data_IF_863390031354
#
_entry.id   IF_863390031354
#
_cell.length_a   1.000
_cell.length_b   1.000
_cell.length_c   1.000
_cell.angle_alpha   90.00
_cell.angle_beta   90.00
_cell.angle_gamma   90.00
#
_symmetry.space_group_name_H-M   'P 1'
#
loop_
_entity.id
_entity.type
_entity.pdbx_description
1 polymer ?
#
# COMPACT_ATOMS: atom_id res chain seq x y z
N UNK A 1 10.24 18.77 -10.35
CA UNK A 1 11.07 18.83 -9.42
C UNK A 1 10.36 18.12 -7.74
N UNK A 2 8.49 18.40 -8.37
CA UNK A 2 7.76 17.96 -6.75
C UNK A 2 7.80 16.23 -6.67
N UNK A 3 7.46 15.71 -7.72
CA UNK A 3 7.63 14.10 -8.10
C UNK A 3 9.09 13.65 -7.33
N UNK A 4 9.98 13.70 -7.39
CA UNK A 4 10.90 13.91 -6.69
C UNK A 4 10.89 13.44 -4.64
N UNK A 5 10.41 14.82 -4.42
CA UNK A 5 9.58 14.95 -2.87
C UNK A 5 8.28 13.84 -3.07
N UNK A 6 7.32 14.02 -3.61
CA UNK A 6 6.55 13.03 -3.39
C UNK A 6 6.79 11.51 -3.30
N UNK A 7 7.71 11.24 -4.28
CA UNK A 7 8.62 9.90 -3.59
C UNK A 7 9.29 9.58 -2.37
N UNK A 8 9.73 10.59 -2.17
CA UNK A 8 10.57 10.64 -0.75
C UNK A 8 9.50 10.32 0.77
N UNK A 9 8.82 11.07 0.31
CA UNK A 9 7.18 11.17 1.06
C UNK A 9 6.99 9.77 1.22
N UNK A 10 6.37 9.37 -0.02
CA UNK A 10 5.85 8.36 0.11
C UNK A 10 5.99 6.81 0.12
N UNK A 11 7.63 7.06 0.14
CA UNK A 11 8.10 5.58 0.00
C UNK A 11 8.36 5.15 1.36
N UNK A 12 8.83 6.62 2.10
CA UNK A 12 9.11 6.58 3.87
C UNK A 12 7.71 6.29 4.40
N UNK A 13 6.23 6.48 3.75
CA UNK A 13 5.05 6.56 4.58
C UNK A 13 4.24 5.25 4.33
N UNK A 14 4.51 4.78 2.94
CA UNK A 14 3.87 3.58 2.63
C UNK A 14 4.95 2.17 2.77
N UNK A 15 5.80 2.37 2.65
CA UNK A 15 6.90 0.95 2.13
C UNK A 15 8.30 1.47 3.84
N UNK A 16 8.00 2.10 4.69
CA UNK A 16 8.57 2.20 5.86
C UNK A 16 10.37 2.64 5.36
N UNK A 17 10.39 2.93 4.31
CA UNK A 17 11.84 2.66 3.17
C UNK A 17 12.34 4.40 2.85
N UNK A 18 13.61 4.85 3.08
CA UNK A 18 14.15 5.98 3.06
C UNK A 18 14.94 5.97 1.73
N UNK A 19 14.18 6.57 0.58
CA UNK A 19 14.77 6.93 -0.61
C UNK A 19 15.49 8.17 -0.63
N UNK A 20 16.89 7.99 -1.44
CA UNK A 20 17.40 9.57 -1.68
C UNK A 20 17.81 9.90 -2.92
N UNK A 21 15.76 9.98 -3.67
CA UNK A 21 15.62 10.37 -4.99
C UNK A 21 16.66 11.62 -5.41
N UNK A 22 17.08 12.56 -4.26
CA UNK A 22 17.89 13.29 -4.70
C UNK A 22 19.07 13.33 -4.88
N UNK A 23 20.13 12.24 -4.69
CA UNK A 23 21.13 11.89 -4.10
C UNK A 23 21.43 11.01 -5.31
N UNK A 24 20.76 9.73 -5.67
CA UNK A 24 20.64 8.56 -6.19
C UNK A 24 19.48 8.04 -7.02
N UNK A 25 19.43 9.11 -8.52
CA UNK A 25 18.68 8.62 -9.68
C UNK A 25 18.09 6.86 -9.99
N UNK A 26 19.14 6.53 -9.11
CA UNK A 26 19.45 4.68 -9.76
C UNK A 26 18.97 4.20 -8.76
N UNK A 27 18.44 4.25 -7.55
CA UNK A 27 17.77 4.05 -6.75
C UNK A 27 17.00 2.64 -7.24
N UNK A 28 16.57 1.90 -6.82
CA UNK A 28 16.25 0.72 -7.25
C UNK A 28 14.10 0.72 -7.41
N UNK A 29 14.27 1.58 -6.19
CA UNK A 29 12.95 1.86 -5.74
C UNK A 29 12.40 3.08 -6.57
N UNK A 30 13.52 3.60 -6.62
CA UNK A 30 13.18 5.18 -8.04
C UNK A 30 12.71 4.54 -9.09
N UNK A 31 13.91 3.82 -9.41
CA UNK A 31 13.25 3.18 -11.30
C UNK A 31 12.43 2.34 -11.46
N UNK A 32 12.02 1.51 -10.16
CA UNK A 32 10.93 0.47 -10.58
C UNK A 32 9.65 1.24 -10.08
N UNK A 33 9.75 2.39 -9.36
CA UNK A 33 8.19 3.27 -9.95
C UNK A 33 8.21 3.69 -10.86
N UNK A 34 9.30 4.59 -11.50
CA UNK A 34 9.00 5.13 -12.48
C UNK A 34 8.58 4.24 -13.47
N UNK A 35 9.06 2.90 -13.88
CA UNK A 35 8.44 1.45 -14.36
C UNK A 35 6.77 2.04 -14.54
N UNK A 36 6.05 1.61 -13.15
CA UNK A 36 4.77 1.79 -12.62
C UNK A 36 3.83 2.96 -13.37
N UNK A 37 4.79 4.16 -12.66
CA UNK A 37 3.67 5.33 -13.30
C UNK A 37 3.90 5.86 -14.91
N UNK A 38 4.71 5.10 -15.66
CA UNK A 38 5.75 5.55 -17.26
C UNK A 38 4.53 4.23 -17.82
N UNK A 39 3.01 5.21 -18.25
CA UNK A 39 2.07 4.36 -19.08
C UNK A 39 2.31 4.91 -20.44
N UNK A 40 3.16 3.56 -20.75
CA UNK A 40 3.59 3.65 -22.57
C UNK A 40 2.37 3.68 -23.20
N UNK A 41 2.01 4.86 -23.99
CA UNK A 41 0.74 5.02 -24.80
C UNK A 41 0.90 4.00 -25.89
N UNK A 42 2.22 2.76 -26.29
CA UNK A 42 2.12 1.66 -26.60
C UNK A 42 1.28 1.10 -26.55
N UNK A 43 1.12 0.43 -24.60
CA UNK A 43 0.28 -0.69 -24.01
C UNK A 43 -1.08 -0.50 -24.03
N UNK A 44 -1.06 1.02 -24.34
CA UNK A 44 -2.91 1.69 -23.99
C UNK A 44 -3.72 1.25 -25.10
N UNK A 45 -3.02 1.71 -26.53
CA UNK A 45 -3.58 1.76 -27.64
C UNK A 45 -3.93 0.35 -28.26
N UNK A 46 -3.39 -0.63 -28.18
CA UNK A 46 -4.35 -2.25 -28.43
C UNK A 46 -5.43 -2.24 -27.42
N UNK A 47 -5.18 -1.98 -25.97
CA UNK A 47 -5.99 -2.19 -24.94
C UNK A 47 -7.64 -1.22 -25.95
N UNK A 48 -7.69 0.07 -26.66
CA UNK A 48 -8.37 0.36 -27.28
C UNK A 48 -8.92 0.17 -28.09
N UNK A 49 -8.16 -0.17 -29.40
CA UNK A 49 -8.34 -0.49 -30.69
C UNK A 49 -8.52 -2.02 -31.20
N UNK A 50 -8.44 -3.21 -30.01
CA UNK A 50 -8.80 -4.46 -30.08
C UNK A 50 -9.76 -5.15 -29.14
N UNK A 51 -10.48 -5.90 -29.52
CA UNK A 51 -11.51 -6.61 -28.39
C UNK A 51 -10.67 -7.75 -27.51
N UNK A 52 -10.97 -7.85 -26.85
CA UNK A 52 -10.53 -8.65 -25.33
C UNK A 52 -9.82 -10.00 -25.80
N UNK A 53 -10.37 -10.79 -27.08
CA UNK A 53 -10.10 -11.83 -27.45
C UNK A 53 -8.78 -11.66 -28.11
N UNK A 54 -8.84 -10.58 -29.18
CA UNK A 54 -7.56 -10.03 -30.08
C UNK A 54 -6.45 -10.14 -29.18
N UNK A 55 -6.43 -9.56 -27.96
CA UNK A 55 -5.61 -8.88 -26.99
C UNK A 55 -5.16 -10.59 -26.28
N UNK A 56 -5.75 -11.17 -26.02
CA UNK A 56 -5.67 -12.66 -25.52
C UNK A 56 -4.69 -13.32 -26.50
N UNK A 57 -5.16 -13.52 -27.57
CA UNK A 57 -4.46 -14.23 -28.64
C UNK A 57 -3.39 -13.87 -28.68
N UNK A 58 -3.22 -12.61 -28.80
CA UNK A 58 -1.44 -11.44 -28.78
C UNK A 58 -0.71 -11.82 -27.51
N UNK A 59 -1.22 -12.38 -26.21
CA UNK A 59 -0.62 -12.46 -25.34
C UNK A 59 -0.45 -11.19 -24.31
N UNK A 60 -1.07 -9.69 -24.98
CA UNK A 60 -0.62 -8.31 -24.47
C UNK A 60 -0.65 -8.23 -22.71
N UNK A 61 -0.19 -8.32 -22.15
CA UNK A 61 -0.16 -8.44 -20.92
C UNK A 61 -0.84 -6.28 -20.65
N UNK A 62 -1.39 -6.28 -19.55
CA UNK A 62 -2.29 -5.29 -19.17
C UNK A 62 -2.01 -4.83 -18.26
N UNK A 63 -1.14 -3.62 -17.82
CA UNK A 63 -0.74 -2.94 -16.56
C UNK A 63 0.37 -2.45 -16.94
N UNK A 64 0.52 -1.77 -15.60
CA UNK A 64 2.33 -1.89 -14.73
C UNK A 64 3.07 -2.69 -15.04
N UNK A 65 4.73 -2.33 -15.69
CA UNK A 65 6.01 -3.49 -15.91
C UNK A 65 5.72 -4.51 -14.81
N UNK A 66 5.35 -5.56 -14.78
CA UNK A 66 5.18 -6.83 -14.04
C UNK A 66 6.49 -7.24 -13.14
N UNK A 67 7.60 -6.96 -13.40
CA UNK A 67 8.89 -6.76 -12.55
C UNK A 67 8.87 -5.73 -11.57
N UNK A 68 8.52 -4.82 -12.01
CA UNK A 68 8.16 -3.27 -10.94
C UNK A 68 7.40 -3.82 -9.95
N UNK A 69 5.92 -4.33 -10.23
CA UNK A 69 4.84 -4.98 -9.12
C UNK A 69 5.73 -5.63 -8.45
N UNK A 70 6.26 -6.65 -8.84
CA UNK A 70 6.83 -7.78 -7.95
C UNK A 70 7.97 -7.16 -7.54
N UNK A 71 8.79 -6.19 -7.52
CA UNK A 71 9.88 -5.31 -6.21
C UNK A 71 8.83 -5.04 -5.30
N UNK A 72 7.85 -4.39 -5.46
CA UNK A 72 7.16 -3.66 -4.26
C UNK A 72 6.40 -4.58 -3.54
N UNK A 73 5.84 -5.49 -4.12
CA UNK A 73 5.76 -7.08 -3.42
C UNK A 73 6.78 -7.45 -2.38
N UNK A 74 7.96 -8.00 -2.85
CA UNK A 74 8.89 -8.39 -2.22
C UNK A 74 9.52 -7.40 -1.06
N UNK A 75 9.43 -6.02 -1.70
CA UNK A 75 9.58 -5.21 -0.25
C UNK A 75 9.08 -5.24 0.96
N UNK A 76 7.36 -5.02 0.52
CA UNK A 76 6.35 -5.22 1.61
C UNK A 76 6.53 -6.72 2.07
N UNK A 77 6.35 -7.80 1.52
CA UNK A 77 6.34 -9.10 2.31
C UNK A 77 8.03 -9.01 3.14
N UNK A 78 8.58 -8.81 2.77
CA UNK A 78 10.41 -8.39 3.77
C UNK A 78 9.56 -7.53 4.92
N UNK A 79 9.35 -6.11 4.89
CA UNK A 79 9.11 -5.34 6.04
C UNK A 79 8.09 -6.50 6.73
N UNK A 80 6.83 -7.05 6.45
CA UNK A 80 6.30 -7.86 7.22
C UNK A 80 6.90 -8.79 7.71
N UNK A 81 7.21 -9.27 7.21
CA UNK A 81 8.31 -10.47 7.77
C UNK A 81 9.32 -9.83 9.21
N UNK A 82 10.19 -9.24 8.97
CA UNK A 82 10.98 -8.76 9.44
C UNK A 82 10.30 -7.87 11.30
N UNK A 83 8.58 -7.71 10.76
CA UNK A 83 8.20 -7.19 11.79
C UNK A 83 7.53 -7.94 12.68
N UNK A 84 7.44 -9.41 11.77
CA UNK A 84 6.60 -10.64 12.41
C UNK A 84 7.40 -11.09 13.66
N UNK A 85 9.03 -10.82 13.03
CA UNK A 85 10.56 -11.74 13.81
C UNK A 85 10.54 -10.70 15.61
N UNK A 86 10.11 -9.16 15.18
CA UNK A 86 10.58 -7.99 15.98
C UNK A 86 9.36 -8.04 16.77
N UNK A 87 9.87 -7.82 17.85
CA UNK A 87 9.19 -7.06 19.00
C UNK A 87 9.14 -5.86 19.44
N UNK A 88 9.11 -4.99 18.22
CA UNK A 88 9.02 -3.60 18.49
C UNK A 88 7.94 -3.03 17.53
N UNK A 89 6.97 -2.31 18.16
CA UNK A 89 6.09 -1.31 17.51
C UNK A 89 6.19 -0.39 16.70
N UNK A 90 5.94 -0.23 15.47
CA UNK A 90 6.42 0.60 14.19
C UNK A 90 4.69 1.18 14.37
N UNK A 91 5.02 3.05 14.05
CA UNK A 91 3.74 3.92 13.80
C UNK A 91 3.64 4.10 12.41
N UNK A 92 3.89 3.28 11.59
CA UNK A 92 3.15 3.58 10.37
C UNK A 92 2.32 2.77 9.60
N UNK A 93 1.98 2.57 8.37
CA UNK A 93 0.96 2.39 7.26
C UNK A 93 0.83 0.79 7.54
N UNK A 94 2.14 -0.09 7.29
CA UNK A 94 2.17 -1.50 7.07
C UNK A 94 1.68 -1.96 8.38
N UNK A 95 2.14 -1.69 9.87
CA UNK A 95 2.16 -2.06 10.72
C UNK A 95 0.36 -1.69 11.06
N UNK A 96 -0.71 -0.60 10.89
CA UNK A 96 -1.51 -0.64 11.31
C UNK A 96 -2.43 -1.49 10.19
N UNK A 97 -2.05 -1.95 8.76
CA UNK A 97 -2.82 -3.10 8.38
C UNK A 97 -2.53 -4.53 8.82
N UNK A 98 -1.02 -5.01 9.68
CA UNK A 98 -0.71 -5.99 10.09
C UNK A 98 -1.58 -6.42 11.07
N UNK A 99 -1.94 -5.51 11.94
CA UNK A 99 -2.95 -5.37 13.33
C UNK A 99 -4.17 -5.58 12.91
N UNK A 100 -4.83 -4.91 11.82
CA UNK A 100 -6.02 -4.91 11.47
C UNK A 100 -6.29 -6.41 11.25
N UNK A 101 -4.87 -7.01 10.51
CA UNK A 101 -5.27 -8.65 9.83
C UNK A 101 -5.66 -9.41 11.74
N UNK A 102 -4.68 -9.07 12.37
CA UNK A 102 -4.82 -9.72 13.89
C UNK A 102 -6.05 -9.34 14.59
N UNK A 103 -6.19 -8.52 14.76
CA UNK A 103 -7.49 -8.36 15.27
C UNK A 103 -9.15 -8.95 14.71
N UNK A 104 -9.04 -9.02 13.25
CA UNK A 104 -9.97 -10.22 12.84
C UNK A 104 -9.64 -11.85 12.92
N UNK A 105 -8.00 -11.87 13.29
CA UNK A 105 -7.85 -13.55 13.36
C UNK A 105 -8.72 -14.01 15.09
N UNK A 106 -8.54 -13.16 15.74
CA UNK A 106 -8.91 -13.16 17.54
C UNK A 106 -9.69 -12.37 18.10
N UNK A 107 -10.48 -13.00 18.06
CA UNK A 107 -12.08 -12.90 18.97
C UNK A 107 -11.75 -12.83 20.62
N UNK A 108 -10.36 -12.39 20.68
CA UNK A 108 -10.43 -11.43 21.99
C UNK A 108 -9.49 -9.85 21.91
N UNK A 109 -10.10 -9.24 21.89
CA UNK A 109 -9.83 -7.79 21.69
C UNK A 109 -9.01 -7.43 23.05
N UNK A 110 -7.81 -7.77 22.73
CA UNK A 110 -6.93 -7.46 23.83
C UNK A 110 -6.76 -5.64 23.88
N UNK A 111 -7.34 -4.94 24.31
CA UNK A 111 -7.03 -3.81 24.55
C UNK A 111 -5.77 -3.51 24.97
N UNK A 112 -4.67 -3.15 24.22
CA UNK A 112 -3.25 -2.64 24.62
C UNK A 112 -3.61 -0.68 24.86
N UNK A 113 -3.97 -0.62 26.31
CA UNK A 113 -3.95 0.55 26.78
C UNK A 113 -3.17 1.66 26.09
N UNK A 114 -2.41 1.62 25.47
CA UNK A 114 -1.27 2.98 24.87
C UNK A 114 -1.43 3.21 23.27
N UNK A 115 -2.49 2.91 23.15
CA UNK A 115 -3.07 3.16 21.65
C UNK A 115 -3.40 4.81 21.33
N UNK A 116 -1.66 5.33 21.68
CA UNK A 116 -1.90 6.68 21.18
C UNK A 116 -2.17 7.08 19.43
N UNK A 117 -2.76 6.83 19.06
CA UNK A 117 -3.03 7.52 17.75
C UNK A 117 -4.02 8.19 17.92
N UNK A 118 -3.60 9.93 18.23
CA UNK A 118 -4.37 10.61 18.67
C UNK A 118 -4.95 10.86 17.06
N UNK A 119 -4.90 10.64 16.11
CA UNK A 119 -5.23 10.85 14.36
C UNK A 119 -7.13 10.33 14.51
N UNK A 120 -6.99 9.27 15.35
CA UNK A 120 -8.76 8.36 15.39
C UNK A 120 -9.48 8.90 16.31
N UNK A 121 -8.87 9.94 16.99
CA UNK A 121 -10.00 10.60 18.42
C UNK A 121 -10.36 11.74 18.44
N UNK A 122 -10.81 12.83 17.11
CA UNK A 122 -11.09 13.61 17.71
C UNK A 122 -12.96 13.79 17.34
N UNK A 123 -13.39 13.85 18.59
CA UNK A 123 -14.85 13.51 18.63
C UNK A 123 -15.80 12.25 18.45
N UNK A 124 -15.45 10.96 18.61
CA UNK A 124 -16.19 9.65 18.98
C UNK A 124 -17.03 9.70 20.45
N UNK A 125 -17.95 9.78 20.48
CA UNK A 125 -18.81 9.52 22.06
C UNK A 125 -18.54 7.96 22.42
N UNK A 126 -18.27 7.54 23.17
CA UNK A 126 -18.42 6.17 23.60
C UNK A 126 -19.49 5.15 23.27
N UNK A 127 -21.07 5.72 23.06
CA UNK A 127 -22.01 5.06 21.76
C UNK A 127 -21.18 4.55 20.33
N UNK A 128 -20.65 5.50 19.81
CA UNK A 128 -20.22 5.22 18.63
C UNK A 128 -18.91 4.46 18.46
N UNK A 129 -17.94 4.46 19.57
CA UNK A 129 -17.04 2.99 19.45
C UNK A 129 -17.60 1.67 19.54
N UNK A 130 -18.90 1.97 20.29
CA UNK A 130 -19.68 0.52 20.88
C UNK A 130 -20.53 0.27 19.41
N UNK A 131 -21.04 0.86 18.60
CA UNK A 131 -21.41 0.52 17.56
C UNK A 131 -20.54 0.06 16.26
N UNK A 132 -20.21 0.90 15.99
CA UNK A 132 -18.37 0.34 15.88
C UNK A 132 -17.79 -0.60 16.16
N UNK A 133 -17.84 -1.28 16.93
CA UNK A 133 -17.03 -2.28 17.80
C UNK A 133 -18.14 -3.76 17.71
N UNK A 134 -19.60 -3.52 17.28
CA UNK A 134 -20.22 -4.26 17.40
C UNK A 134 -20.55 -4.81 15.44
N UNK A 135 -20.46 -3.81 14.35
CA UNK A 135 -20.61 -3.76 13.27
C UNK A 135 -19.04 -4.25 12.59
N UNK A 136 -18.32 -3.72 13.44
CA UNK A 136 -16.85 -4.90 13.27
C UNK A 136 -16.79 -6.47 13.62
N UNK A 137 -17.45 -6.71 14.85
CA UNK A 137 -17.55 -8.20 14.84
C UNK A 137 -18.41 -8.95 14.24
N UNK A 138 -19.00 -8.37 13.48
CA UNK A 138 -20.32 -8.82 12.80
C UNK A 138 -19.76 -8.96 11.39
N UNK A 139 -18.38 -8.46 10.72
CA UNK A 139 -17.73 -8.66 9.69
C UNK A 139 -16.06 -9.65 9.80
N UNK A 140 -16.76 -10.27 8.98
CA UNK A 140 -15.86 -11.69 9.09
C UNK A 140 -14.49 -11.63 8.17
N UNK A 141 -13.67 -10.05 8.20
CA UNK A 141 -12.55 -9.33 7.66
C UNK A 141 -11.18 -9.74 7.77
N UNK A 142 -11.33 -11.45 7.36
CA UNK A 142 -9.86 -11.77 7.55
C UNK A 142 -9.08 -11.23 6.31
N UNK A 143 -8.14 -10.16 6.36
CA UNK A 143 -6.94 -9.64 5.87
C UNK A 143 -5.98 -10.78 5.74
N UNK A 144 -5.96 -11.03 4.63
CA UNK A 144 -4.74 -12.17 4.05
C UNK A 144 -3.83 -11.38 3.31
N UNK A 145 -2.28 -11.61 3.55
CA UNK A 145 -0.78 -11.26 3.11
C UNK A 145 -1.08 -10.72 1.49
N UNK A 146 -1.71 -11.55 0.83
CA UNK A 146 -2.12 -10.67 -0.63
C UNK A 146 -3.20 -9.46 -0.35
N UNK A 147 -4.48 -8.96 0.89
CA UNK A 147 -4.66 -8.01 0.40
C UNK A 147 -3.83 -7.16 1.13
N UNK A 148 -2.75 -7.65 2.31
CA UNK A 148 -1.80 -6.14 2.67
C UNK A 148 -0.90 -5.82 1.75
N UNK A 149 -0.44 -6.36 0.71
CA UNK A 149 0.29 -6.41 -0.44
C UNK A 149 -0.67 -5.71 -1.27
N UNK A 150 -1.81 -6.03 -2.00
CA UNK A 150 -2.63 -5.04 -2.33
C UNK A 150 -2.93 -3.91 -1.97
N UNK A 151 -3.67 -3.68 -1.32
CA UNK A 151 -4.02 -2.77 -0.01
C UNK A 151 -2.60 -1.37 0.02
N UNK A 152 -1.20 -2.03 0.06
CA UNK A 152 0.06 -1.41 0.34
C UNK A 152 0.15 -0.67 -1.37
N UNK A 153 0.20 -1.32 -2.13
CA UNK A 153 0.39 -1.00 -3.91
C UNK A 153 -0.60 -0.03 -3.92
N UNK A 154 -1.72 -0.33 -3.78
CA UNK A 154 -2.94 0.85 -3.97
C UNK A 154 -2.95 2.49 -3.37
N UNK A 155 -2.41 2.01 -2.20
CA UNK A 155 -2.41 3.34 -1.57
C UNK A 155 -0.67 4.45 -2.12
N UNK A 156 0.45 3.54 -2.50
CA UNK A 156 1.45 3.96 -3.23
C UNK A 156 1.43 4.52 -4.49
N UNK A 157 0.29 3.91 -5.53
CA UNK A 157 -0.16 4.40 -6.44
C UNK A 157 -1.19 5.57 -6.40
N UNK A 158 -1.99 5.68 -5.47
CA UNK A 158 -2.77 6.75 -5.97
C UNK A 158 -2.13 7.63 -4.88
N UNK A 159 -1.35 7.75 -3.61
CA UNK A 159 -0.96 8.61 -3.37
C UNK A 159 -0.04 9.45 -3.82
N UNK A 160 1.14 8.52 -5.01
CA UNK A 160 1.88 9.12 -5.46
C UNK A 160 1.33 10.13 -6.90
N UNK A 161 0.43 9.82 -7.70
CA UNK A 161 0.18 10.29 -8.62
C UNK A 161 -0.57 11.75 -8.80
N UNK A 162 -1.82 11.43 -7.45
CA UNK A 162 -2.53 12.56 -7.21
C UNK A 162 -1.82 13.64 -6.63
N UNK A 163 -0.89 13.56 -5.95
CA UNK A 163 -0.15 14.20 -5.06
C UNK A 163 1.39 15.33 -5.76
N UNK A 164 1.74 14.17 -6.81
CA UNK A 164 2.83 14.63 -7.72
C UNK A 164 1.84 15.42 -8.85
N UNK A 165 0.87 15.57 -8.97
CA UNK A 165 0.03 15.83 -10.19
C UNK A 165 -0.34 17.32 -9.74
N UNK A 166 -0.08 17.33 -8.37
CA UNK A 166 -1.12 18.56 -7.65
C UNK A 166 -0.29 19.58 -7.51
N UNK A 167 0.73 18.83 -7.30
CA UNK A 167 2.43 19.91 -6.67
C UNK A 167 2.98 20.40 -7.74
#
# INVERSE_FOLDING_TARGET
MYGKYTMDVISTCAFATKTNTYKDPNDPFVLNAQKVFQISVKRLLPLLLFPKFVLKLLNITHGAEESANEFFFNITRRIMKERKNNHKKYNDFIELIMNAQKDSTNNNPKEDENDVNEAHHVNEGKEEKEVEKKILSNVDKYITEEEILAQSWVFFVAGYETTATTL
#
